data_IF_858886610902
#
_entry.id   IF_858886610902
#
_cell.length_a   1.000
_cell.length_b   1.000
_cell.length_c   1.000
_cell.angle_alpha   90.00
_cell.angle_beta   90.00
_cell.angle_gamma   90.00
#
_symmetry.space_group_name_H-M   'P 1'
#
loop_
_entity.id
_entity.type
_entity.pdbx_description
1 polymer ?
#
# COMPACT_ATOMS: atom_id res chain seq x y z
N UNK A 1 12.39 -5.84 -10.47
CA UNK A 1 11.46 -5.62 -9.87
C UNK A 1 10.55 -4.61 -10.90
N UNK A 2 10.63 -3.65 -11.02
CA UNK A 2 10.40 -2.82 -11.49
C UNK A 2 9.44 -2.64 -12.88
N UNK A 3 10.33 -3.18 -13.62
CA UNK A 3 10.53 -3.48 -15.53
C UNK A 3 9.20 -4.86 -15.38
N UNK A 4 9.27 -5.61 -14.78
CA UNK A 4 8.66 -6.76 -14.33
C UNK A 4 6.98 -6.54 -13.80
N UNK A 5 6.83 -5.68 -13.11
CA UNK A 5 6.03 -5.02 -12.46
C UNK A 5 5.10 -4.32 -13.42
N UNK A 6 5.67 -2.83 -14.16
CA UNK A 6 5.44 -2.40 -15.12
C UNK A 6 4.97 -3.36 -16.18
N UNK A 7 5.63 -4.35 -16.66
CA UNK A 7 5.19 -4.98 -18.14
C UNK A 7 3.83 -6.03 -17.47
N UNK A 8 4.07 -6.23 -16.19
CA UNK A 8 2.57 -7.47 -16.31
C UNK A 8 1.18 -6.45 -15.59
N UNK A 9 1.54 -5.31 -15.16
CA UNK A 9 0.13 -4.25 -15.02
C UNK A 9 -0.18 -3.93 -16.35
N UNK A 10 1.12 -3.53 -17.75
CA UNK A 10 -0.24 -3.63 -19.04
C UNK A 10 -0.47 -4.62 -19.58
N UNK A 11 0.18 -5.90 -19.16
CA UNK A 11 0.04 -7.43 -19.77
C UNK A 11 -1.74 -7.71 -19.48
N UNK A 12 -2.02 -7.15 -18.06
CA UNK A 12 -2.97 -7.05 -17.67
C UNK A 12 -4.87 -6.24 -18.71
N UNK A 13 -4.61 -5.13 -19.16
CA UNK A 13 -4.94 -4.61 -19.65
C UNK A 13 -4.63 -4.18 -21.19
N UNK A 14 -3.79 -4.91 -21.63
CA UNK A 14 -3.26 -4.82 -22.90
C UNK A 14 -4.61 -6.14 -23.69
N UNK A 15 -4.97 -5.49 -25.06
CA UNK A 15 -5.96 -5.85 -25.77
C UNK A 15 -4.94 -7.07 -26.89
N UNK A 16 -4.17 -5.97 -27.30
CA UNK A 16 -3.36 -6.80 -28.36
C UNK A 16 -2.41 -8.37 -28.06
N UNK A 17 -3.18 -9.03 -28.39
CA UNK A 17 -2.42 -10.32 -27.95
C UNK A 17 -0.77 -11.10 -28.59
N UNK A 18 -0.65 -9.79 -29.62
CA UNK A 18 0.81 -9.88 -30.35
C UNK A 18 2.07 -9.50 -29.64
N UNK A 19 1.65 -8.32 -29.04
CA UNK A 19 1.98 -7.57 -27.80
C UNK A 19 2.06 -8.22 -26.46
N UNK A 20 1.32 -9.16 -25.99
CA UNK A 20 1.13 -9.63 -25.00
C UNK A 20 1.91 -10.73 -24.89
N UNK A 21 2.42 -11.49 -25.97
CA UNK A 21 3.15 -12.45 -26.30
C UNK A 21 5.11 -11.59 -26.24
N UNK A 22 4.88 -10.44 -26.77
CA UNK A 22 6.28 -10.17 -26.36
C UNK A 22 6.77 -9.50 -25.35
N UNK A 23 5.38 -9.18 -24.61
CA UNK A 23 5.74 -8.71 -23.32
C UNK A 23 6.16 -9.81 -22.12
N UNK A 24 5.41 -11.32 -22.67
CA UNK A 24 5.60 -12.58 -21.65
C UNK A 24 7.51 -13.04 -22.00
N UNK A 25 7.28 -13.00 -23.41
CA UNK A 25 8.75 -13.37 -23.93
C UNK A 25 10.08 -12.32 -23.51
N UNK A 26 9.58 -10.84 -22.98
CA UNK A 26 11.21 -10.07 -22.40
C UNK A 26 10.66 -10.35 -20.94
N UNK A 27 9.69 -10.66 -20.47
CA UNK A 27 9.67 -11.06 -18.72
C UNK A 27 10.72 -12.42 -18.63
N UNK A 28 10.17 -13.34 -19.15
CA UNK A 28 10.72 -14.76 -19.04
C UNK A 28 12.35 -14.49 -19.04
N UNK A 29 12.37 -14.01 -20.43
CA UNK A 29 13.89 -13.71 -21.01
C UNK A 29 15.04 -13.44 -19.59
N UNK A 30 14.15 -12.19 -19.28
CA UNK A 30 14.43 -11.45 -17.51
C UNK A 30 14.59 -12.24 -16.75
N UNK A 31 13.97 -13.70 -16.04
CA UNK A 31 13.72 -13.68 -15.14
C UNK A 31 14.05 -14.72 -15.37
N UNK A 32 14.49 -15.44 -16.88
CA UNK A 32 15.79 -16.93 -17.13
C UNK A 32 16.70 -16.81 -16.49
N UNK A 33 17.62 -15.59 -16.84
CA UNK A 33 18.65 -14.61 -16.60
C UNK A 33 19.19 -14.46 -14.91
N UNK A 34 17.76 -14.21 -14.83
CA UNK A 34 17.97 -14.01 -13.15
C UNK A 34 18.42 -15.34 -12.42
N UNK A 35 17.08 -16.42 -12.47
CA UNK A 35 17.44 -17.93 -12.34
C UNK A 35 19.06 -18.37 -12.58
N UNK A 36 19.44 -18.21 -13.77
CA UNK A 36 20.99 -18.57 -14.19
C UNK A 36 21.66 -18.45 -12.94
N UNK A 37 21.63 -16.92 -12.78
CA UNK A 37 22.98 -16.35 -12.17
C UNK A 37 22.73 -16.18 -10.26
N UNK A 38 21.20 -16.26 -10.41
CA UNK A 38 21.17 -16.16 -8.55
C UNK A 38 20.59 -17.24 -7.74
N UNK A 39 20.82 -18.01 -6.72
CA UNK A 39 20.51 -18.84 -6.35
C UNK A 39 21.27 -19.51 -5.01
N UNK A 40 20.60 -20.79 -4.56
CA UNK A 40 21.53 -21.20 -3.43
C UNK A 40 22.96 -22.19 -4.04
N UNK A 41 22.90 -22.88 -5.15
CA UNK A 41 24.24 -23.61 -5.35
C UNK A 41 25.46 -22.53 -5.72
N UNK A 42 26.50 -22.90 -5.41
CA UNK A 42 27.68 -22.17 -6.89
C UNK A 42 27.37 -22.53 -7.87
N UNK A 43 27.90 -21.56 -9.28
CA UNK A 43 28.52 -20.61 -8.58
C UNK A 43 27.35 -19.40 -8.83
N UNK A 44 25.92 -19.87 -8.55
CA UNK A 44 25.24 -18.64 -8.23
C UNK A 44 25.40 -17.94 -7.22
N UNK A 45 24.94 -16.47 -7.35
CA UNK A 45 25.07 -15.62 -6.26
C UNK A 45 23.83 -15.61 -5.19
N UNK A 46 23.85 -16.18 -3.75
CA UNK A 46 22.61 -15.63 -3.16
C UNK A 46 21.82 -14.66 -3.13
N UNK A 47 20.49 -14.46 -3.02
CA UNK A 47 19.90 -12.94 -3.24
C UNK A 47 20.16 -12.30 -2.65
N UNK A 48 20.23 -12.75 -1.33
CA UNK A 48 20.44 -11.56 -0.03
C UNK A 48 21.86 -10.99 -0.35
N UNK A 49 22.46 -11.58 -1.12
CA UNK A 49 24.03 -10.85 -1.01
C UNK A 49 24.22 -10.13 -2.48
N UNK A 50 22.92 -10.45 -3.43
CA UNK A 50 23.31 -9.50 -4.91
C UNK A 50 22.99 -8.07 -4.49
N UNK A 51 22.82 -7.66 -3.47
CA UNK A 51 22.93 -5.96 -3.00
C UNK A 51 23.00 -6.30 -1.79
N UNK A 52 24.43 -5.05 -1.34
CA UNK A 52 24.87 -4.86 -0.37
C UNK A 52 24.19 -4.02 0.39
N UNK A 53 23.43 -2.96 -0.28
CA UNK A 53 22.66 -1.77 0.39
C UNK A 53 20.87 -2.40 0.55
N UNK A 54 20.96 -2.58 2.32
CA UNK A 54 19.64 -3.27 3.23
C UNK A 54 19.41 -4.58 2.74
N UNK A 55 20.99 -5.16 2.48
CA UNK A 55 21.63 -6.73 3.19
C UNK A 55 20.72 -7.48 2.03
N UNK A 56 20.47 -7.35 1.61
CA UNK A 56 19.62 -7.74 -0.07
C UNK A 56 17.95 -7.86 0.32
N UNK A 57 17.41 -7.15 1.05
CA UNK A 57 16.05 -6.75 0.66
C UNK A 57 15.56 -5.86 -0.21
N UNK A 58 16.32 -5.25 -1.08
CA UNK A 58 16.36 -4.99 -2.02
C UNK A 58 15.62 -6.00 -3.25
N UNK A 59 17.05 -6.71 -3.18
CA UNK A 59 16.70 -7.92 -4.52
C UNK A 59 15.67 -9.14 -4.24
N UNK A 60 14.89 -9.18 -2.86
CA UNK A 60 14.46 -10.58 -2.30
C UNK A 60 12.87 -9.48 -2.43
N UNK A 61 12.78 -8.49 -3.00
CA UNK A 61 11.42 -7.49 -2.93
C UNK A 61 10.59 -7.99 -4.82
N UNK A 62 11.57 -8.90 -5.28
CA UNK A 62 11.65 -9.27 -6.61
C UNK A 62 10.47 -10.03 -6.93
N UNK A 63 10.03 -11.09 -5.29
CA UNK A 63 9.51 -11.95 -5.11
C UNK A 63 7.97 -11.90 -5.75
N UNK A 64 7.56 -10.84 -5.71
CA UNK A 64 6.19 -10.53 -6.23
C UNK A 64 6.03 -10.63 -7.95
N UNK A 65 6.64 -10.12 -8.38
CA UNK A 65 6.70 -10.00 -9.90
C UNK A 65 7.12 -11.64 -10.52
N UNK A 66 7.89 -11.90 -9.53
CA UNK A 66 8.30 -13.63 -9.84
C UNK A 66 7.40 -14.49 -9.58
N UNK A 67 6.66 -14.38 -8.78
CA UNK A 67 5.08 -15.21 -8.96
C UNK A 67 3.86 -14.94 -9.25
N UNK A 68 3.84 -13.88 -9.86
CA UNK A 68 2.90 -13.63 -10.76
C UNK A 68 3.12 -14.18 -12.01
N UNK A 69 4.62 -13.93 -12.79
CA UNK A 69 5.06 -14.60 -13.60
C UNK A 69 4.81 -16.29 -14.22
N UNK A 70 4.84 -16.21 -12.56
CA UNK A 70 4.13 -18.20 -13.02
C UNK A 70 2.96 -18.47 -12.80
N UNK A 71 2.21 -17.14 -12.30
CA UNK A 71 0.59 -17.46 -12.54
C UNK A 71 0.27 -16.70 -13.81
N UNK A 72 1.04 -16.07 -14.57
CA UNK A 72 1.36 -15.69 -16.29
C UNK A 72 1.30 -17.28 -16.94
N UNK A 73 2.52 -17.57 -16.66
CA UNK A 73 3.10 -18.41 -17.75
C UNK A 73 3.08 -20.25 -17.22
N UNK A 74 2.22 -20.26 -16.32
CA UNK A 74 2.52 -21.79 -15.34
C UNK A 74 3.89 -22.36 -15.34
N UNK A 75 4.43 -22.03 -15.07
CA UNK A 75 5.92 -22.29 -15.93
C UNK A 75 7.03 -22.44 -14.19
N UNK A 76 6.81 -23.70 -13.58
CA UNK A 76 7.72 -24.25 -12.62
C UNK A 76 8.71 -23.70 -11.93
N UNK A 77 9.53 -23.33 -12.46
CA UNK A 77 10.37 -22.82 -12.27
C UNK A 77 10.65 -21.41 -11.48
N UNK A 78 9.56 -20.57 -11.85
CA UNK A 78 9.34 -19.07 -11.43
C UNK A 78 8.61 -19.64 -10.09
N UNK A 79 8.16 -20.58 -10.00
CA UNK A 79 7.50 -20.76 -8.72
C UNK A 79 8.78 -22.00 -7.34
N UNK A 80 9.27 -22.03 -7.76
CA UNK A 80 10.91 -22.88 -7.64
C UNK A 80 11.95 -21.98 -6.78
N UNK A 81 12.17 -20.67 -8.38
CA UNK A 81 12.61 -19.68 -7.75
C UNK A 81 11.80 -18.63 -6.80
N UNK A 82 10.74 -18.10 -6.63
CA UNK A 82 9.95 -17.76 -5.72
C UNK A 82 9.82 -18.31 -4.19
N UNK A 83 9.86 -19.89 -4.30
CA UNK A 83 10.27 -20.58 -2.82
C UNK A 83 11.83 -20.25 -2.26
N UNK A 84 12.82 -20.49 -3.15
CA UNK A 84 13.88 -20.30 -2.84
C UNK A 84 14.56 -18.25 -2.22
N UNK A 85 13.42 -18.04 -3.00
CA UNK A 85 13.26 -16.29 -1.89
C UNK A 85 12.66 -16.52 -0.69
N UNK A 86 11.64 -16.94 -0.46
CA UNK A 86 10.89 -17.08 0.56
C UNK A 86 11.88 -18.05 1.60
N UNK A 87 12.12 -18.86 1.62
CA UNK A 87 13.71 -19.30 2.04
C UNK A 87 14.76 -18.88 2.38
N UNK A 88 15.28 -18.18 1.26
CA UNK A 88 16.45 -17.12 1.87
C UNK A 88 16.39 -16.31 2.89
N UNK A 89 14.54 -15.71 3.10
CA UNK A 89 14.70 -14.86 4.37
C UNK A 89 14.44 -13.54 4.54
N UNK A 90 14.38 -13.08 2.87
CA UNK A 90 14.45 -11.75 2.33
C UNK A 90 15.84 -10.72 2.89
N UNK A 91 16.49 -11.25 3.78
CA UNK A 91 17.76 -10.57 3.89
C UNK A 91 18.82 -11.27 4.70
N UNK A 92 20.00 -11.43 4.73
CA UNK A 92 21.39 -12.23 4.74
C UNK A 92 21.25 -12.44 6.30
N UNK A 93 20.42 -11.82 7.53
CA UNK A 93 21.06 -12.01 9.01
C UNK A 93 19.98 -12.76 9.13
N UNK A 94 18.23 -12.84 9.43
CA UNK A 94 17.48 -13.03 9.72
C UNK A 94 16.18 -12.85 8.69
N UNK A 95 15.47 -14.26 8.83
CA UNK A 95 14.26 -14.76 8.23
C UNK A 95 13.23 -13.50 8.28
N UNK A 96 12.93 -12.69 7.65
CA UNK A 96 11.98 -11.10 8.12
C UNK A 96 10.32 -12.29 7.93
N UNK A 97 9.98 -13.48 7.15
CA UNK A 97 9.25 -13.70 6.96
C UNK A 97 8.50 -14.83 7.96
N UNK A 98 9.72 -15.10 8.29
CA UNK A 98 9.46 -15.87 10.37
C UNK A 98 9.69 -15.22 11.44
N UNK A 99 9.80 -14.04 11.07
CA UNK A 99 9.74 -12.77 12.35
C UNK A 99 8.65 -12.32 12.34
N UNK A 100 7.63 -12.25 11.32
CA UNK A 100 6.43 -12.17 10.94
C UNK A 100 5.20 -12.84 11.46
N UNK A 101 5.72 -14.58 11.52
CA UNK A 101 4.80 -15.33 11.43
C UNK A 101 4.95 -15.65 13.06
N UNK A 102 6.24 -15.49 13.48
CA UNK A 102 6.45 -15.79 15.13
C UNK A 102 5.63 -14.26 16.06
N UNK A 103 5.18 -13.32 15.37
CA UNK A 103 4.51 -12.42 16.15
C UNK A 103 5.53 -11.52 17.15
N UNK A 104 6.38 -11.85 17.50
CA UNK A 104 7.20 -11.47 18.36
C UNK A 104 7.91 -9.98 18.58
N UNK A 105 8.45 -10.12 17.59
CA UNK A 105 9.24 -8.24 17.48
C UNK A 105 8.10 -7.78 16.35
N UNK A 106 8.00 -6.19 16.74
CA UNK A 106 7.82 -5.04 15.91
C UNK A 106 8.12 -4.86 14.80
N UNK A 107 7.60 -4.49 13.69
CA UNK A 107 7.90 -4.47 12.41
C UNK A 107 9.74 -3.09 12.83
N UNK A 108 9.12 -2.00 13.54
CA UNK A 108 10.46 -1.20 13.62
C UNK A 108 11.75 -1.86 14.17
N UNK A 109 11.49 -3.01 14.89
CA UNK A 109 12.55 -4.10 15.43
C UNK A 109 13.51 -4.73 14.77
N UNK A 110 13.08 -5.07 13.58
CA UNK A 110 13.98 -5.87 12.36
C UNK A 110 15.25 -5.47 12.25
N UNK A 111 16.14 -6.70 11.86
CA UNK A 111 17.48 -5.96 11.54
C UNK A 111 17.52 -5.11 10.15
N UNK A 112 17.00 -4.68 9.76
CA UNK A 112 16.28 -4.36 8.36
C UNK A 112 15.13 -3.75 8.03
N UNK A 113 14.44 -2.09 8.73
CA UNK A 113 13.71 -1.60 8.97
C UNK A 113 13.24 -0.93 7.30
N UNK A 114 13.88 -0.90 6.22
CA UNK A 114 13.89 -0.27 4.95
C UNK A 114 12.06 -0.31 4.81
N UNK A 115 11.22 0.52 4.41
CA UNK A 115 9.78 0.68 5.07
C UNK A 115 8.99 -0.12 3.93
N UNK A 116 9.72 0.38 2.68
CA UNK A 116 9.09 0.65 1.41
C UNK A 116 9.95 -1.27 0.70
N UNK A 117 10.70 -1.50 0.79
CA UNK A 117 11.86 -3.09 0.60
C UNK A 117 10.87 -4.21 1.30
N UNK A 118 10.62 -3.86 2.69
CA UNK A 118 10.10 -4.49 3.53
C UNK A 118 8.86 -5.06 3.32
N UNK A 119 8.04 -3.93 2.97
CA UNK A 119 6.60 -3.74 2.66
C UNK A 119 6.53 -4.71 1.09
N UNK A 120 7.11 -4.27 0.19
CA UNK A 120 7.31 -4.99 -1.05
C UNK A 120 7.38 -6.42 -1.04
N UNK A 121 8.30 -7.06 0.13
CA UNK A 121 9.14 -8.38 0.46
C UNK A 121 7.27 -8.87 0.80
N UNK A 122 6.60 -8.53 1.97
CA UNK A 122 5.13 -9.11 2.15
C UNK A 122 4.04 -9.03 1.30
N UNK A 123 4.48 -8.46 0.27
CA UNK A 123 3.23 -8.12 -0.45
C UNK A 123 4.11 -9.37 -1.71
N UNK A 124 5.19 -9.52 -2.07
CA UNK A 124 5.34 -10.73 -2.16
C UNK A 124 5.43 -11.95 -1.70
N UNK A 125 5.23 -12.09 -0.68
CA UNK A 125 4.73 -13.20 0.32
C UNK A 125 3.49 -13.41 0.14
N UNK A 126 2.74 -12.55 0.07
CA UNK A 126 0.82 -12.75 -0.37
C UNK A 126 0.72 -13.33 -1.42
N UNK A 127 1.63 -12.49 -2.54
CA UNK A 127 1.43 -13.50 -4.00
C UNK A 127 1.98 -14.97 -3.94
N UNK A 128 3.18 -15.04 -3.00
CA UNK A 128 2.96 -16.53 -2.94
C UNK A 128 2.13 -17.60 -1.72
N UNK A 129 1.63 -16.50 -1.72
CA UNK A 129 0.40 -17.80 -0.16
C UNK A 129 -0.67 -17.89 -1.70
N UNK A 130 -0.91 -17.00 -2.50
CA UNK A 130 -1.98 -17.13 -2.91
C UNK A 130 -1.97 -18.05 -4.05
N UNK A 131 -0.54 -18.47 -4.93
CA UNK A 131 -0.16 -19.32 -5.38
C UNK A 131 -0.12 -20.85 -4.75
N UNK A 132 0.59 -20.79 -3.59
CA UNK A 132 1.02 -22.26 -3.02
C UNK A 132 -0.15 -22.75 -1.69
N UNK A 133 -0.92 -21.82 -1.07
CA UNK A 133 -1.92 -21.96 -0.09
C UNK A 133 -0.89 -22.08 1.27
N UNK A 134 -0.05 -21.54 0.85
CA UNK A 134 1.08 -21.41 2.45
C UNK A 134 0.51 -20.98 3.24
N UNK A 135 0.01 -21.63 4.76
CA UNK A 135 -0.91 -20.84 5.43
C UNK A 135 0.01 -20.00 6.25
N UNK A 136 1.11 -20.47 6.66
CA UNK A 136 2.20 -19.81 7.69
C UNK A 136 2.84 -18.62 6.57
N UNK A 137 2.73 -18.56 5.57
CA UNK A 137 2.64 -17.21 4.53
C UNK A 137 1.38 -16.27 4.77
N UNK A 138 0.12 -17.18 4.98
CA UNK A 138 -0.76 -16.19 5.06
C UNK A 138 -0.75 -15.57 6.72
N UNK A 139 -0.26 -16.42 7.23
CA UNK A 139 0.01 -15.48 8.84
C UNK A 139 0.82 -14.84 9.08
N UNK A 140 1.55 -15.10 8.42
CA UNK A 140 2.95 -13.81 8.66
C UNK A 140 2.65 -12.61 7.80
N UNK A 141 2.07 -12.59 6.60
CA UNK A 141 1.63 -11.21 5.99
C UNK A 141 0.32 -10.48 6.73
N UNK A 142 -0.86 -11.51 7.48
CA UNK A 142 -1.77 -10.31 8.16
C UNK A 142 -0.60 -9.99 9.66
N UNK A 143 0.12 -10.76 10.06
CA UNK A 143 0.27 -10.42 11.06
C UNK A 143 1.65 -9.39 11.19
N UNK A 144 2.70 -9.04 10.11
CA UNK A 144 2.99 -8.15 9.45
C UNK A 144 1.91 -6.89 9.17
N UNK A 145 1.40 -6.65 8.53
CA UNK A 145 -0.07 -5.52 8.38
C UNK A 145 -0.44 -5.06 9.42
N UNK A 146 -0.62 -6.06 10.39
CA UNK A 146 -1.43 -5.31 11.58
C UNK A 146 -0.57 -4.76 12.80
N UNK A 147 0.59 -5.14 12.62
CA UNK A 147 1.82 -4.36 13.40
C UNK A 147 2.17 -3.71 13.07
N UNK A 148 2.19 -2.96 11.45
CA UNK A 148 2.23 -1.80 11.19
C UNK A 148 1.21 -0.92 10.85
N UNK A 149 -0.16 -1.50 11.31
CA UNK A 149 -1.25 -0.28 11.35
C UNK A 149 -1.19 -0.53 13.64
N UNK A 150 -0.51 -0.76 14.25
CA UNK A 150 -0.30 -0.42 15.30
C UNK A 150 0.73 0.02 15.81
N UNK A 151 2.19 0.46 15.05
CA UNK A 151 3.66 0.59 15.45
C UNK A 151 3.33 1.60 14.40
N UNK A 152 3.89 2.01 13.11
CA UNK A 152 4.45 2.39 12.23
C UNK A 152 2.98 3.38 11.08
N UNK A 153 2.05 3.35 11.22
CA UNK A 153 1.13 3.80 10.96
C UNK A 153 0.33 5.78 11.59
N UNK A 154 0.66 6.22 10.92
CA UNK A 154 0.57 7.77 11.59
C UNK A 154 -0.76 7.91 11.36
N UNK A 155 -1.39 9.36 11.83
CA UNK A 155 -2.60 9.53 11.97
C UNK A 155 -2.86 9.93 10.81
N UNK A 156 -1.85 10.57 9.46
CA UNK A 156 -2.22 10.78 8.00
C UNK A 156 -1.94 9.58 7.21
N UNK A 157 -2.13 8.61 7.84
CA UNK A 157 -1.97 7.27 7.05
C UNK A 157 -0.34 6.96 6.31
N UNK A 158 0.64 7.62 6.55
CA UNK A 158 1.92 7.32 6.37
C UNK A 158 2.51 6.42 7.06
N UNK A 159 3.37 6.17 6.46
CA UNK A 159 4.84 5.42 7.22
C UNK A 159 6.33 5.90 7.44
N UNK A 160 7.16 5.16 7.89
CA UNK A 160 8.75 5.76 7.62
C UNK A 160 8.79 7.22 8.51
N UNK A 161 8.86 7.56 9.38
CA UNK A 161 9.39 9.08 9.76
C UNK A 161 10.71 9.48 9.43
N UNK A 162 11.51 8.54 9.58
CA UNK A 162 12.94 8.88 9.78
C UNK A 162 13.37 7.71 8.39
N UNK A 163 14.22 8.98 7.59
CA UNK A 163 15.19 7.96 6.43
C UNK A 163 14.34 6.48 5.68
N UNK A 164 13.04 7.40 5.60
CA UNK A 164 11.89 6.02 5.13
C UNK A 164 12.03 4.77 5.68
N UNK A 165 12.25 4.40 7.03
CA UNK A 165 12.52 3.45 7.99
C UNK A 165 11.56 3.34 8.47
N UNK A 166 10.93 2.10 8.83
CA UNK A 166 10.06 1.43 9.84
C UNK A 166 10.53 1.84 11.50
N UNK A 167 9.84 2.70 12.41
CA UNK A 167 10.89 3.87 13.13
C UNK A 167 10.11 3.45 14.37
N UNK A 168 8.90 2.84 14.55
CA UNK A 168 7.40 3.33 15.47
C UNK A 168 7.11 4.81 14.95
N UNK A 169 6.51 4.62 13.88
CA UNK A 169 6.19 6.29 13.32
C UNK A 169 4.84 6.74 14.24
N UNK A 170 4.43 6.28 14.77
CA UNK A 170 3.38 6.34 15.81
C UNK A 170 3.46 7.47 16.79
N UNK A 171 4.32 6.63 17.35
CA UNK A 171 5.47 7.63 18.38
C UNK A 171 5.96 9.00 17.59
N UNK A 172 6.82 8.65 16.83
CA UNK A 172 8.02 9.88 16.15
C UNK A 172 7.23 10.94 15.60
N UNK A 173 5.94 10.89 15.29
CA UNK A 173 4.80 11.71 14.67
C UNK A 173 4.71 13.02 15.49
N UNK A 174 4.75 12.54 17.26
CA UNK A 174 4.73 13.25 17.91
C UNK A 174 5.55 14.71 17.90
N UNK A 175 6.95 14.07 17.34
CA UNK A 175 7.70 15.00 17.48
C UNK A 175 8.21 16.23 16.71
N UNK A 176 7.50 17.57 17.13
CA UNK A 176 7.12 18.56 17.05
C UNK A 176 8.56 19.27 16.33
N UNK A 177 9.58 18.97 17.15
CA UNK A 177 11.11 19.65 16.82
C UNK A 177 11.80 19.00 16.02
N UNK A 178 11.30 17.49 15.61
CA UNK A 178 12.17 17.23 14.36
C UNK A 178 11.63 17.89 12.89
N UNK A 179 11.93 18.47 12.45
CA UNK A 179 12.36 18.90 10.66
C UNK A 179 12.34 18.02 9.76
N UNK A 180 13.02 16.64 10.35
CA UNK A 180 13.45 15.46 9.05
C UNK A 180 11.86 14.64 8.68
N UNK A 181 10.88 14.87 9.75
CA UNK A 181 9.90 13.71 9.34
C UNK A 181 9.84 13.86 7.77
N UNK A 182 9.70 12.32 6.93
CA UNK A 182 9.34 12.29 5.78
C UNK A 182 8.09 11.54 5.34
N UNK A 183 7.77 10.61 5.67
CA UNK A 183 6.70 9.52 5.62
C UNK A 183 6.25 10.02 3.46
N UNK A 184 7.60 8.78 3.53
CA UNK A 184 7.62 8.59 1.87
C UNK A 184 6.42 8.36 1.28
N UNK A 185 6.33 9.36 -0.02
CA UNK A 185 4.68 8.22 -1.02
C UNK A 185 5.19 7.14 -1.02
N UNK A 186 6.46 6.92 -1.87
CA UNK A 186 6.60 5.28 -2.02
C UNK A 186 6.19 4.14 -0.87
N UNK A 187 6.45 4.61 0.19
CA UNK A 187 6.18 3.53 1.20
C UNK A 187 3.98 3.64 1.58
N UNK A 188 3.75 5.11 1.18
CA UNK A 188 2.63 4.97 1.40
C UNK A 188 1.87 4.48 0.21
N UNK A 189 1.58 4.30 -0.83
CA UNK A 189 1.20 3.61 -2.29
C UNK A 189 1.44 2.82 -2.09
N UNK A 190 2.98 1.84 -1.61
CA UNK A 190 2.79 0.71 -1.28
C UNK A 190 2.27 -0.11 -0.42
N UNK A 191 1.98 0.70 1.12
CA UNK A 191 1.16 0.44 1.72
C UNK A 191 -0.12 -0.04 1.20
N UNK A 192 -0.59 1.25 0.69
CA UNK A 192 -2.03 1.45 0.31
C UNK A 192 -2.47 0.64 -0.40
N UNK A 193 -1.97 -0.49 -1.34
CA UNK A 193 -1.57 -1.33 -2.25
C UNK A 193 -1.90 -3.32 -1.41
N UNK A 194 -0.94 -2.49 -0.40
CA UNK A 194 -1.00 -4.28 0.36
C UNK A 194 -2.11 -4.41 1.06
N UNK A 195 -2.62 -3.08 1.79
CA UNK A 195 -4.06 -2.83 2.64
C UNK A 195 -5.05 -3.25 1.84
N UNK A 196 -5.18 -2.61 0.54
CA UNK A 196 -6.18 -3.42 -0.17
C UNK A 196 -6.06 -4.75 -0.73
N UNK A 197 -4.73 -5.61 -0.93
CA UNK A 197 -5.04 -6.83 -1.43
C UNK A 197 -5.13 -7.63 0.29
N UNK A 198 -5.29 -7.48 1.32
CA UNK A 198 -5.32 -7.85 2.18
C UNK A 198 -6.97 -7.70 2.72
N UNK A 199 -7.19 -6.77 2.61
CA UNK A 199 -8.59 -6.28 2.50
C UNK A 199 -9.26 -7.79 1.62
N UNK A 200 -9.00 -7.67 0.35
CA UNK A 200 -9.59 -8.90 -0.67
C UNK A 200 -9.10 -10.31 0.15
N UNK A 201 -8.03 -10.64 0.68
CA UNK A 201 -7.88 -11.60 1.21
C UNK A 201 -8.98 -12.30 2.82
N UNK A 202 -8.86 -11.16 3.29
CA UNK A 202 -9.21 -11.28 5.12
C UNK A 202 -10.91 -10.89 4.74
N UNK A 203 -11.58 -10.15 4.05
CA UNK A 203 -13.07 -9.28 3.84
C UNK A 203 -13.16 -8.30 4.71
N UNK A 204 -11.99 -7.97 6.01
CA UNK A 204 -11.64 -6.81 6.84
C UNK A 204 -11.85 -5.75 6.04
N UNK A 205 -12.51 -4.81 6.80
CA UNK A 205 -12.74 -3.22 6.59
C UNK A 205 -11.77 -2.76 6.88
N UNK A 206 -11.38 -3.10 8.22
CA UNK A 206 -9.63 -2.32 8.39
C UNK A 206 -8.99 -1.74 7.82
N UNK A 207 -8.40 -2.33 6.79
CA UNK A 207 -7.61 -2.59 5.80
C UNK A 207 -7.72 -1.45 4.62
N UNK A 208 -9.35 -1.25 4.61
CA UNK A 208 -9.99 -0.21 3.65
C UNK A 208 -9.90 1.35 4.39
N UNK A 209 -10.47 1.18 5.84
CA UNK A 209 -9.81 1.98 6.31
C UNK A 209 -8.25 2.81 6.81
N UNK A 210 -7.86 2.08 6.77
CA UNK A 210 -6.01 2.19 6.76
C UNK A 210 -5.74 2.94 5.22
N UNK A 211 -6.44 2.06 3.94
CA UNK A 211 -6.36 2.67 2.99
C UNK A 211 -6.84 3.92 2.38
N UNK A 212 -7.96 4.65 3.09
CA UNK A 212 -8.94 5.59 2.41
C UNK A 212 -8.10 6.82 3.75
N UNK A 213 -7.36 6.52 5.01
CA UNK A 213 -6.52 7.34 5.64
C UNK A 213 -5.18 7.69 4.88
N UNK A 214 -4.60 6.99 4.46
CA UNK A 214 -3.62 7.23 3.32
C UNK A 214 -3.83 7.76 2.20
N UNK A 215 -4.96 7.78 1.51
CA UNK A 215 -5.48 8.03 0.67
C UNK A 215 -5.23 9.83 0.77
N UNK A 216 -6.65 9.67 1.66
CA UNK A 216 -7.10 11.66 1.27
C UNK A 216 -6.10 12.52 2.20
N UNK A 217 -4.97 11.46 2.82
CA UNK A 217 -3.72 12.43 3.69
C UNK A 217 -2.77 12.54 2.99
N UNK A 218 -1.97 11.14 3.58
CA UNK A 218 -0.40 10.96 3.05
C UNK A 218 -0.64 11.42 1.74
N UNK A 219 -1.40 10.84 1.04
CA UNK A 219 -1.42 10.65 -0.39
C UNK A 219 -1.78 11.48 -1.46
N UNK A 220 -2.64 11.97 -0.91
CA UNK A 220 -2.63 13.16 -1.36
C UNK A 220 -2.15 14.72 -1.46
N UNK A 221 -2.13 14.43 0.13
CA UNK A 221 -1.19 15.96 0.69
C UNK A 221 0.07 15.62 0.16
N UNK A 222 0.57 14.88 -0.49
CA UNK A 222 2.01 14.33 -1.18
C UNK A 222 2.20 15.00 -2.17
N UNK A 223 0.80 15.06 -3.19
CA UNK A 223 0.70 15.18 -4.69
C UNK A 223 0.69 16.63 -4.44
N UNK A 224 2.36 17.86 -4.74
CA UNK A 224 1.97 18.84 -5.08
C UNK A 224 1.08 19.26 -6.73
N UNK A 225 0.24 20.10 -6.84
CA UNK A 225 -0.13 20.48 -7.99
C UNK A 225 0.60 22.36 -8.12
N UNK A 226 0.94 22.36 -7.50
CA UNK A 226 1.62 24.04 -7.64
C UNK A 226 3.17 23.98 -8.11
N UNK A 227 3.39 25.20 -8.91
CA UNK A 227 4.82 25.33 -9.21
C UNK A 227 5.76 25.72 -8.04
N UNK A 228 6.19 24.98 -7.67
CA UNK A 228 7.40 25.32 -6.36
C UNK A 228 8.57 26.47 -7.06
N UNK A 229 8.83 27.51 -6.77
CA UNK A 229 9.43 28.63 -6.85
C UNK A 229 10.61 28.99 -5.80
N UNK A 230 10.42 27.76 -4.19
CA UNK A 230 11.63 28.28 -3.48
C UNK A 230 12.74 27.95 -4.33
N UNK A 231 14.06 28.13 -3.62
CA UNK A 231 15.44 28.24 -3.94
C UNK A 231 16.14 26.74 -3.60
N UNK A 232 16.99 26.11 -4.02
CA UNK A 232 17.16 25.13 -3.75
C UNK A 232 17.84 25.03 -2.78
N UNK A 233 17.98 24.31 -1.28
CA UNK A 233 18.44 23.87 0.07
C UNK A 233 19.54 22.84 -0.59
N UNK A 234 20.79 23.06 -0.76
CA UNK A 234 21.68 21.69 -0.68
C UNK A 234 21.88 21.22 0.51
N UNK A 235 21.55 20.29 0.01
CA UNK A 235 21.89 19.15 1.24
C UNK A 235 23.27 18.46 1.34
N UNK A 236 23.82 19.55 3.07
CA UNK A 236 24.92 18.58 3.35
C UNK A 236 25.79 17.13 3.03
N UNK A 237 24.44 16.29 2.96
CA UNK A 237 25.13 14.83 2.74
C UNK A 237 24.74 14.63 1.14
N UNK A 238 24.65 15.36 0.50
CA UNK A 238 24.92 15.31 -0.75
C UNK A 238 25.21 16.40 -2.24
N UNK A 239 26.13 15.59 -3.19
CA UNK A 239 26.27 16.43 -4.09
C UNK A 239 25.07 16.69 -5.02
N UNK A 240 23.87 16.74 -4.76
CA UNK A 240 23.18 16.18 -5.46
C UNK A 240 22.15 17.97 -5.22
N UNK A 241 21.95 18.70 -6.10
CA UNK A 241 21.43 19.45 -6.40
C UNK A 241 19.87 18.97 -6.71
N UNK A 242 18.52 19.29 -5.27
CA UNK A 242 17.15 19.55 -6.55
C UNK A 242 17.06 20.46 -6.66
N UNK A 243 17.10 20.93 -8.02
CA UNK A 243 15.96 22.00 -8.33
C UNK A 243 14.64 22.02 -8.35
N UNK A 244 14.29 22.99 -7.41
CA UNK A 244 12.61 23.16 -7.33
C UNK A 244 11.82 22.74 -8.56
N UNK A 245 11.29 21.47 -8.72
CA UNK A 245 10.64 21.31 -9.89
C UNK A 245 9.26 21.21 -9.20
N UNK A 246 8.30 21.62 -10.32
CA UNK A 246 6.91 21.69 -9.78
C UNK A 246 6.48 20.24 -10.07
N UNK A 247 5.38 19.81 -8.87
CA UNK A 247 5.06 18.86 -8.76
C UNK A 247 5.63 17.59 -8.07
N UNK A 248 6.15 18.05 -7.00
CA UNK A 248 7.13 16.99 -6.57
C UNK A 248 6.25 16.53 -5.55
N UNK A 249 6.36 14.90 -5.26
CA UNK A 249 5.55 14.26 -5.03
C UNK A 249 6.21 13.48 -3.34
N UNK A 250 7.16 13.60 -3.12
CA UNK A 250 8.16 12.96 -1.88
C UNK A 250 7.67 12.72 -0.96
N UNK A 251 6.50 13.97 0.18
CA UNK A 251 6.47 14.02 1.64
C UNK A 251 5.23 14.70 1.76
N UNK A 252 4.11 14.60 2.12
CA UNK A 252 3.12 15.29 2.55
C UNK A 252 3.39 16.54 3.35
N UNK A 253 4.41 16.49 4.25
CA UNK A 253 4.29 17.07 5.21
C UNK A 253 6.17 18.25 5.02
N UNK A 254 6.23 18.36 4.32
CA UNK A 254 7.86 19.02 3.93
C UNK A 254 7.63 19.82 2.81
N UNK A 255 7.02 21.18 2.70
CA UNK A 255 6.56 22.18 1.72
C UNK A 255 8.47 22.46 1.61
N UNK A 256 8.91 23.24 0.23
CA UNK A 256 9.84 23.46 -0.32
C UNK A 256 11.26 22.72 -0.20
N UNK A 257 11.30 21.51 1.26
CA UNK A 257 12.05 20.64 0.94
C UNK A 257 11.99 19.26 1.40
N UNK A 258 10.96 19.25 0.07
CA UNK A 258 10.55 17.87 -0.78
C UNK A 258 11.66 17.98 -1.29
N UNK A 259 12.13 16.50 -1.65
CA UNK A 259 13.00 15.95 -2.35
C UNK A 259 14.30 16.11 -1.58
N UNK A 260 14.38 16.24 -0.67
CA UNK A 260 15.64 16.97 0.20
C UNK A 260 17.20 15.90 -0.12
N UNK A 261 17.43 16.06 -1.10
CA UNK A 261 18.39 14.98 -1.73
C UNK A 261 17.66 13.33 -1.93
N UNK A 262 16.26 12.91 -1.15
CA UNK A 262 15.51 11.39 -1.43
C UNK A 262 14.67 11.86 -2.30
N UNK A 263 14.31 10.96 -3.23
CA UNK A 263 12.74 10.52 -3.25
C UNK A 263 11.86 11.32 -4.35
N UNK A 264 12.18 12.48 -3.91
CA UNK A 264 11.52 13.65 -4.82
C UNK A 264 11.84 13.47 -6.33
N UNK A 265 11.17 14.42 -7.23
CA UNK A 265 11.76 14.65 -8.64
C UNK A 265 12.52 15.66 -8.80
N UNK A 266 13.75 15.24 -8.92
CA UNK A 266 15.07 16.60 -9.51
C UNK A 266 15.31 16.06 -10.58
N UNK A 267 16.29 17.48 -11.05
CA UNK A 267 16.77 17.78 -12.41
C UNK A 267 18.32 17.46 -11.89
N UNK A 268 18.95 16.06 -12.58
CA UNK A 268 20.51 15.85 -12.69
C UNK A 268 21.38 16.55 -13.65
N UNK A 269 22.38 17.13 -13.14
CA UNK A 269 23.43 17.45 -14.14
C UNK A 269 23.61 17.28 -15.51
N UNK A 270 22.86 15.61 -15.92
CA UNK A 270 23.01 14.98 -17.37
C UNK A 270 21.41 15.56 -18.06
N UNK A 271 20.80 16.27 -17.35
CA UNK A 271 19.28 16.31 -18.22
C UNK A 271 18.73 15.58 -17.47
N UNK A 272 18.75 14.10 -16.72
CA UNK A 272 17.75 13.48 -16.59
C UNK A 272 17.02 13.90 -15.33
N UNK A 273 16.33 13.21 -14.98
CA UNK A 273 15.25 13.52 -13.78
C UNK A 273 15.41 12.09 -13.12
N UNK A 274 15.61 12.20 -11.83
CA UNK A 274 15.10 11.28 -10.15
C UNK A 274 14.37 11.39 -9.99
N UNK A 275 12.75 10.57 -9.35
CA UNK A 275 11.64 10.40 -8.41
C UNK A 275 11.57 9.21 -8.60
N UNK A 276 11.56 8.52 -7.17
CA UNK A 276 10.80 7.18 -7.44
C UNK A 276 9.24 7.49 -7.11
N UNK A 277 8.97 8.55 -6.41
CA UNK A 277 7.97 8.80 -5.64
C UNK A 277 6.97 9.90 -6.81
N UNK A 278 7.31 10.58 -7.76
CA UNK A 278 6.79 10.87 -9.12
C UNK A 278 6.11 9.96 -9.88
N UNK A 279 6.97 8.65 -9.89
CA UNK A 279 6.15 7.59 -10.77
C UNK A 279 5.58 6.70 -9.81
N UNK A 280 5.98 6.30 -8.84
CA UNK A 280 4.97 5.79 -7.85
C UNK A 280 3.74 6.15 -7.39
N UNK A 281 3.24 7.68 -7.53
CA UNK A 281 2.52 8.17 -7.20
C UNK A 281 1.20 8.22 -8.11
N UNK A 282 1.95 7.77 -9.47
CA UNK A 282 0.67 7.49 -10.53
C UNK A 282 0.48 6.32 -10.37
N UNK A 283 0.83 5.36 -9.98
CA UNK A 283 -0.09 4.01 -9.47
C UNK A 283 -1.06 4.29 -7.79
N UNK A 284 -0.74 5.07 -7.01
CA UNK A 284 -1.78 5.40 -6.42
C UNK A 284 -3.19 5.99 -6.72
N UNK A 285 -2.93 6.52 -7.54
CA UNK A 285 -4.73 7.14 -8.04
C UNK A 285 -5.05 5.90 -8.78
N UNK A 286 -4.22 4.91 -9.59
CA UNK A 286 -4.54 3.80 -9.97
C UNK A 286 -5.34 2.82 -9.35
N UNK A 287 -4.59 2.90 -7.84
CA UNK A 287 -5.43 1.97 -7.20
C UNK A 287 -7.05 2.62 -6.51
N UNK A 288 -7.42 3.35 -6.82
CA UNK A 288 -8.45 4.01 -6.66
C UNK A 288 -9.81 3.34 -6.92
N UNK A 289 -9.78 3.00 -8.51
CA UNK A 289 -10.87 2.30 -9.31
C UNK A 289 -10.56 0.81 -8.90
N UNK A 290 -10.15 0.22 -8.10
CA UNK A 290 -9.76 -0.61 -7.67
C UNK A 290 -10.27 -1.63 -7.18
N UNK A 291 -10.33 -0.45 -5.81
CA UNK A 291 -10.46 -0.46 -4.77
C UNK A 291 -12.20 -0.25 -4.62
N UNK A 292 -12.70 1.33 -4.73
CA UNK A 292 -13.76 1.78 -4.93
C UNK A 292 -15.22 0.73 -4.45
N UNK A 293 -15.10 0.53 -5.57
CA UNK A 293 -15.93 -1.23 -5.38
C UNK A 293 -15.94 -2.10 -6.13
N UNK A 294 -16.21 -3.35 -5.29
CA UNK A 294 -15.13 -4.69 -5.52
C UNK A 294 -16.76 -5.79 -5.83
N UNK A 295 -16.40 -6.69 -6.84
CA UNK A 295 -17.39 -8.15 -6.54
C UNK A 295 -17.02 -9.21 -6.94
N UNK A 296 -17.98 -10.01 -5.47
CA UNK A 296 -17.92 -11.49 -6.20
C UNK A 296 -18.78 -11.81 -6.82
N UNK A 297 -19.18 -12.97 -6.82
CA UNK A 297 -20.24 -14.27 -8.07
C UNK A 297 -21.82 -13.53 -7.22
N UNK A 298 -22.19 -13.14 -6.41
CA UNK A 298 -23.50 -12.49 -5.55
C UNK A 298 -22.77 -11.78 -4.89
N UNK A 299 -21.99 -11.25 -4.88
CA UNK A 299 -21.73 -9.91 -3.53
C UNK A 299 -21.44 -8.87 -4.21
N UNK A 300 -21.41 -7.49 -4.04
CA UNK A 300 -20.86 -6.50 -4.34
C UNK A 300 -20.51 -5.75 -3.19
N UNK A 301 -19.01 -5.03 -3.32
CA UNK A 301 -18.96 -4.42 -1.85
C UNK A 301 -18.30 -2.41 -2.20
N UNK A 302 -19.27 -1.81 -1.54
CA UNK A 302 -18.83 -0.22 -1.58
C UNK A 302 -17.72 -0.08 -0.46
N UNK A 303 -16.55 -0.27 -1.34
CA UNK A 303 -15.59 0.34 -0.52
C UNK A 303 -14.61 1.92 0.08
N UNK A 304 -14.91 2.23 -0.95
CA UNK A 304 -15.01 3.93 -0.82
C UNK A 304 -16.19 4.66 -1.63
N UNK A 305 -16.44 6.12 -0.82
CA UNK A 305 -17.90 6.90 -1.41
C UNK A 305 -17.28 7.82 -2.27
N UNK A 306 -17.26 7.46 -3.71
CA UNK A 306 -16.86 8.29 -4.86
C UNK A 306 -18.05 9.15 -5.50
N UNK A 307 -17.74 10.47 -5.66
CA UNK A 307 -19.06 11.02 -6.37
C UNK A 307 -18.96 10.58 -8.22
N UNK A 308 -19.78 10.01 -9.11
CA UNK A 308 -19.82 9.47 -9.80
C UNK A 308 -20.43 8.50 -10.30
N UNK A 309 -19.77 7.74 -11.28
CA UNK A 309 -20.69 6.67 -12.33
C UNK A 309 -19.78 5.46 -11.81
N UNK A 310 -20.29 4.09 -11.71
CA UNK A 310 -19.39 3.30 -11.54
C UNK A 310 -20.49 1.74 -12.65
N UNK A 311 -19.75 1.06 -13.21
CA UNK A 311 -20.20 -0.01 -13.90
C UNK A 311 -19.64 -1.28 -13.15
N UNK A 312 -20.04 -1.89 -12.78
CA UNK A 312 -19.68 -3.61 -12.12
C UNK A 312 -20.69 -4.71 -12.80
N UNK A 313 -20.03 -5.72 -13.51
CA UNK A 313 -20.57 -6.95 -13.65
C UNK A 313 -20.41 -8.05 -12.64
N UNK A 314 -21.72 -8.40 -12.16
CA UNK A 314 -21.78 -9.54 -11.03
C UNK A 314 -21.93 -10.87 -12.04
N UNK A 315 -21.02 -11.41 -11.97
CA UNK A 315 -21.09 -12.44 -13.11
C UNK A 315 -22.34 -13.44 -12.98
N UNK A 316 -23.51 -13.84 -12.16
CA UNK A 316 -24.57 -13.83 -12.39
C UNK A 316 -25.52 -13.05 -12.34
N UNK A 317 -25.89 -11.89 -12.27
CA UNK A 317 -26.48 -10.84 -12.17
C UNK A 317 -26.32 -9.74 -13.30
N UNK A 318 -25.30 -10.05 -14.37
CA UNK A 318 -25.17 -9.06 -15.49
C UNK A 318 -24.52 -7.77 -14.65
N UNK A 319 -24.69 -6.53 -15.60
CA UNK A 319 -24.13 -5.05 -15.55
C UNK A 319 -25.05 -4.73 -14.42
N UNK A 320 -24.57 -3.83 -13.53
CA UNK A 320 -25.17 -2.77 -12.60
C UNK A 320 -24.41 -1.87 -12.64
N UNK A 321 -25.25 -0.51 -12.79
CA UNK A 321 -24.66 0.75 -12.59
C UNK A 321 -24.78 1.17 -11.56
N UNK A 322 -23.89 1.79 -10.84
CA UNK A 322 -23.92 2.79 -9.18
C UNK A 322 -23.45 4.00 -9.71
N UNK A 323 -24.47 4.65 -9.16
CA UNK A 323 -24.79 6.51 -9.34
C UNK A 323 -24.47 6.97 -8.02
N UNK A 324 -23.11 7.20 -7.77
CA UNK A 324 -23.16 8.00 -6.77
C UNK A 324 -23.08 9.60 -6.39
N UNK A 325 -23.94 9.65 -5.88
CA UNK A 325 -23.66 11.55 -5.34
C UNK A 325 -23.38 11.92 -4.10
N UNK A 326 -22.34 12.81 -3.84
CA UNK A 326 -21.89 12.85 -2.30
C UNK A 326 -20.80 13.87 -2.62
N UNK A 327 -20.67 14.87 -1.45
CA UNK A 327 -19.70 15.59 -0.93
C UNK A 327 -18.63 15.36 -0.36
N UNK A 328 -18.39 13.66 -0.31
CA UNK A 328 -17.42 12.87 0.76
C UNK A 328 -15.76 12.93 -0.30
N UNK A 329 -14.93 13.44 1.09
CA UNK A 329 -14.97 13.59 2.68
C UNK A 329 -15.34 14.63 3.39
N UNK A 330 -15.95 15.89 3.10
CA UNK A 330 -16.09 16.61 3.14
C UNK A 330 -17.82 16.76 3.86
N UNK A 331 -18.30 16.24 3.76
CA UNK A 331 -19.63 15.59 4.27
C UNK A 331 -19.92 14.03 4.19
N UNK A 332 -20.82 13.78 5.23
CA UNK A 332 -20.69 12.16 5.40
C UNK A 332 -22.39 12.13 4.57
N UNK A 333 -22.99 12.63 3.82
CA UNK A 333 -23.82 12.09 3.07
C UNK A 333 -23.42 11.26 1.79
N UNK A 334 -24.03 10.50 1.53
CA UNK A 334 -23.61 9.68 0.49
C UNK A 334 -25.18 9.30 0.09
N UNK A 335 -25.39 9.52 -1.22
CA UNK A 335 -27.04 8.99 -1.94
C UNK A 335 -26.54 7.95 -3.28
N UNK A 336 -26.58 6.46 -3.22
CA UNK A 336 -26.38 5.47 -4.41
C UNK A 336 -27.51 5.17 -5.05
N UNK A 337 -27.82 5.34 -6.26
CA UNK A 337 -28.79 5.05 -7.16
C UNK A 337 -28.42 3.48 -8.18
N UNK A 338 -29.29 2.39 -8.08
CA UNK A 338 -28.97 1.34 -8.73
C UNK A 338 -29.62 1.47 -10.40
N UNK A 339 -29.05 1.36 -11.43
CA UNK A 339 -29.45 1.20 -12.50
C UNK A 339 -29.01 -0.28 -13.22
N UNK A 340 -30.16 -1.15 -13.50
CA UNK A 340 -29.84 -2.06 -14.11
C UNK A 340 -30.83 -3.00 -14.98
N UNK A 341 -30.63 -3.72 -16.30
CA UNK A 341 -31.37 -4.21 -17.26
C UNK A 341 -32.40 -5.08 -16.66
N UNK A 342 -32.02 -5.90 -15.35
CA UNK A 342 -32.68 -6.87 -14.67
C UNK A 342 -32.83 -6.82 -13.31
N UNK A 343 -34.15 -7.11 -12.52
CA UNK A 343 -33.83 -7.03 -11.38
C UNK A 343 -33.49 -8.63 -10.77
N UNK A 344 -32.67 -8.37 -9.85
CA UNK A 344 -31.61 -9.65 -9.10
C UNK A 344 -31.29 -9.61 -7.83
N UNK A 345 -30.97 -10.90 -7.47
CA UNK A 345 -30.82 -11.15 -5.91
C UNK A 345 -29.03 -10.83 -5.71
N UNK A 346 -28.33 -10.00 -4.85
CA UNK A 346 -27.10 -9.67 -4.76
C UNK A 346 -27.41 -9.30 -3.04
N UNK A 347 -25.76 -9.60 -2.58
CA UNK A 347 -25.56 -8.61 -1.10
C UNK A 347 -24.88 -7.37 -1.80
N UNK A 348 -25.35 -6.64 -1.09
CA UNK A 348 -24.83 -5.11 -1.12
C UNK A 348 -24.15 -5.32 0.46
N UNK A 349 -22.65 -4.82 -0.23
CA UNK A 349 -21.93 -4.29 1.13
C UNK A 349 -21.56 -2.65 1.21
N UNK A 350 -21.57 -2.00 2.28
CA UNK A 350 -21.52 -0.73 2.65
C UNK A 350 -20.38 -0.55 3.18
N UNK A 351 -19.33 -0.19 3.10
CA UNK A 351 -18.15 -0.09 4.25
C UNK A 351 -19.29 1.20 5.45
N UNK A 352 -19.02 0.80 6.29
CA UNK A 352 -18.99 1.28 7.54
C UNK A 352 -17.65 1.91 8.04
N UNK A 353 -16.95 3.28 8.22
CA UNK A 353 -15.86 3.43 8.63
C UNK A 353 -15.94 3.24 9.81
N UNK A 354 -14.76 3.04 10.73
CA UNK A 354 -14.49 2.83 12.25
C UNK A 354 -14.93 4.33 12.88
N UNK A 355 -14.34 5.22 12.00
CA UNK A 355 -14.27 6.38 12.50
C UNK A 355 -15.94 6.95 13.05
N UNK A 356 -16.68 6.34 12.34
CA UNK A 356 -18.22 7.29 11.90
C UNK A 356 -18.96 6.35 13.04
N UNK A 357 -19.36 6.95 14.02
CA UNK A 357 -19.81 6.09 15.50
C UNK A 357 -21.59 6.33 15.38
N UNK A 358 -22.08 7.05 14.56
CA UNK A 358 -23.66 7.14 14.34
C UNK A 358 -23.89 7.01 12.93
N UNK A 359 -23.34 6.19 12.41
CA UNK A 359 -24.19 6.08 10.93
C UNK A 359 -25.06 5.44 10.90
N UNK A 360 -25.82 6.33 9.68
CA UNK A 360 -27.42 6.07 9.51
C UNK A 360 -27.26 5.34 8.24
N UNK A 361 -28.23 4.12 7.79
CA UNK A 361 -28.44 3.82 6.33
C UNK A 361 -29.76 3.20 6.04
N UNK A 362 -29.87 3.44 5.08
CA UNK A 362 -31.25 3.55 4.40
C UNK A 362 -31.88 2.87 2.83
N UNK A 363 -32.86 2.09 2.81
CA UNK A 363 -32.84 1.77 1.29
C UNK A 363 -34.36 2.28 1.25
N UNK A 364 -34.35 3.11 0.13
CA UNK A 364 -35.73 3.45 -0.48
C UNK A 364 -36.55 4.13 0.97
N UNK A 365 -36.18 4.78 1.45
CA UNK A 365 -36.67 5.55 2.95
C UNK A 365 -36.73 4.38 3.93
N UNK A 366 -36.19 3.15 4.01
CA UNK A 366 -36.55 2.13 5.27
C UNK A 366 -35.04 2.00 5.25
N UNK A 367 -34.90 2.15 7.03
CA UNK A 367 -33.70 2.00 7.93
C UNK A 367 -33.36 0.67 7.74
N UNK A 368 -31.71 0.64 7.10
CA UNK A 368 -31.37 -0.71 7.41
C UNK A 368 -30.33 -1.06 8.86
N UNK A 369 -30.16 -2.24 9.11
CA UNK A 369 -29.49 -2.83 10.05
C UNK A 369 -27.67 -2.10 9.84
N UNK A 370 -27.33 -1.66 10.83
CA UNK A 370 -25.81 -1.05 10.90
C UNK A 370 -24.52 -1.46 11.52
N UNK A 371 -23.60 -2.06 10.98
CA UNK A 371 -23.15 -2.71 11.67
C UNK A 371 -21.63 -2.48 11.26
N UNK A 372 -20.59 -2.99 12.67
CA UNK A 372 -19.49 -2.15 12.14
C UNK A 372 -18.36 -3.31 11.59
N UNK A 373 -18.29 -2.31 10.69
CA UNK A 373 -16.94 -2.49 9.52
C UNK A 373 -17.70 -2.58 7.86
N UNK A 374 -18.55 -3.77 7.77
CA UNK A 374 -19.78 -3.52 6.61
C UNK A 374 -21.16 -3.89 6.77
N UNK A 375 -22.13 -2.91 6.41
CA UNK A 375 -23.58 -3.22 6.35
C UNK A 375 -23.52 -3.67 5.31
N UNK A 376 -24.73 -4.98 5.36
CA UNK A 376 -24.71 -6.46 4.55
C UNK A 376 -26.41 -6.08 4.24
N UNK A 377 -26.43 -5.95 2.99
CA UNK A 377 -27.98 -6.23 2.82
C UNK A 377 -28.45 -6.98 1.24
N UNK A 378 -29.33 -8.23 1.93
CA UNK A 378 -29.38 -8.83 0.82
C UNK A 378 -30.63 -9.12 0.50
N UNK A 379 -31.10 -8.40 -0.96
CA UNK A 379 -32.63 -8.29 -1.29
C UNK A 379 -32.36 -8.29 -3.09
N UNK A 380 -33.35 -8.64 -3.90
CA UNK A 380 -34.13 -8.09 -4.95
C UNK A 380 -33.68 -6.99 -5.34
N UNK A 381 -32.51 -6.10 -6.01
CA UNK A 381 -32.76 -5.09 -6.44
C UNK A 381 -33.18 -4.30 -7.77
N UNK A 382 -34.00 -3.81 -7.62
CA UNK A 382 -34.44 -3.16 -9.22
C UNK A 382 -34.05 -2.38 -9.21
N UNK A 383 -33.73 -1.99 -10.72
CA UNK A 383 -33.41 -0.28 -11.55
C UNK A 383 -34.39 0.97 -10.70
N UNK A 384 -33.56 2.01 -10.33
CA UNK A 384 -34.15 2.84 -9.08
C UNK A 384 -34.29 2.34 -7.92
N UNK A 385 -34.06 1.63 -7.01
CA UNK A 385 -33.42 1.59 -5.91
C UNK A 385 -32.53 2.07 -5.31
N UNK A 386 -32.76 2.90 -4.49
CA UNK A 386 -31.64 4.27 -3.51
C UNK A 386 -31.11 3.82 -2.28
N UNK A 387 -30.29 3.76 -2.46
CA UNK A 387 -29.29 3.86 -0.94
C UNK A 387 -29.10 5.15 -0.17
N UNK A 388 -29.21 5.24 0.87
CA UNK A 388 -28.50 6.38 1.29
C UNK A 388 -28.07 6.39 2.72
N UNK A 389 -26.63 6.47 2.78
CA UNK A 389 -25.93 6.58 3.85
C UNK A 389 -25.98 8.40 4.38
N UNK A 390 -25.44 8.23 5.50
CA UNK A 390 -25.13 9.41 6.35
C UNK A 390 -23.71 9.08 7.44
N UNK A 391 -23.01 8.78 7.31
CA UNK A 391 -21.52 8.59 8.02
C UNK A 391 -21.47 10.23 9.18
N UNK A 392 -21.08 9.47 10.41
CA UNK A 392 -20.91 11.12 11.03
C UNK A 392 -19.51 11.93 10.97
N UNK A 393 -19.30 12.58 10.22
CA UNK A 393 -18.52 13.23 10.31
C UNK A 393 -18.16 14.12 11.09
N UNK A 394 -17.16 14.04 12.27
CA UNK A 394 -16.54 14.95 13.23
C UNK A 394 -15.36 15.42 13.53
N UNK A 395 -15.10 16.41 14.05
CA UNK A 395 -14.09 16.55 15.08
C UNK A 395 -13.01 15.79 16.03
N UNK A 396 -12.35 15.19 15.94
CA UNK A 396 -11.93 14.38 17.64
C UNK A 396 -10.88 14.90 17.54
N UNK A 397 -10.46 15.08 19.00
CA UNK A 397 -9.29 15.69 19.69
C UNK A 397 -8.57 14.17 19.69
N UNK A 398 -7.55 14.07 19.07
CA UNK A 398 -6.79 13.28 19.30
C UNK A 398 -5.21 13.39 19.64
N UNK A 399 -5.39 12.40 20.83
CA UNK A 399 -3.98 12.74 22.03
C UNK A 399 -2.76 11.93 21.77
N UNK A 400 -1.64 12.70 21.38
CA UNK A 400 -0.21 12.21 21.06
C UNK A 400 0.03 10.85 21.59
N UNK A 401 0.57 9.72 21.14
CA UNK A 401 1.58 9.03 21.99
C UNK A 401 2.58 9.77 22.41
N UNK A 402 3.35 9.82 24.23
CA UNK A 402 4.19 10.53 24.47
C UNK A 402 5.70 10.48 24.27
N UNK A 403 6.23 11.19 23.53
CA UNK A 403 7.22 11.26 22.38
C UNK A 403 8.56 10.86 23.71
N UNK A 404 8.47 10.98 24.77
CA UNK A 404 9.28 10.00 26.19
C UNK A 404 9.78 9.10 25.76
N UNK A 405 8.66 8.29 25.31
CA UNK A 405 9.64 6.97 24.50
C UNK A 405 10.35 6.56 23.36
N UNK A 406 11.23 7.45 23.57
CA UNK A 406 12.22 7.57 22.06
C UNK A 406 13.30 6.37 22.30
N UNK A 407 13.20 5.58 21.20
CA UNK A 407 14.43 3.88 21.33
C UNK A 407 15.49 5.43 20.55
N UNK A 408 16.50 5.22 21.79
CA UNK A 408 17.32 5.83 20.87
C UNK A 408 18.90 4.97 20.78
N UNK A 409 19.07 4.48 19.14
CA UNK A 409 20.18 3.64 18.83
C UNK A 409 21.80 4.10 19.52
N UNK A 410 22.16 3.37 20.47
CA UNK A 410 23.56 3.91 20.84
C UNK A 410 24.29 3.72 19.72
N UNK A 411 24.76 4.54 18.91
CA UNK A 411 25.57 4.32 17.98
C UNK A 411 27.10 3.78 17.85
N UNK A 412 27.27 3.09 19.16
CA UNK A 412 28.69 2.83 19.79
C UNK A 412 28.50 1.08 19.42
N UNK A 413 27.93 0.54 19.68
CA UNK A 413 27.51 -0.70 19.56
C UNK A 413 26.36 -1.56 18.96
N UNK A 414 24.86 -0.74 18.70
CA UNK A 414 23.77 -1.33 17.39
C UNK A 414 22.69 -1.40 18.83
N UNK A 415 23.33 -1.13 19.74
CA UNK A 415 21.93 -1.90 21.43
C UNK A 415 20.96 -1.01 21.35
N UNK A 416 19.45 -1.09 21.17
CA UNK A 416 18.51 -0.08 21.27
C UNK A 416 17.89 0.01 22.77
N UNK A 417 18.50 1.41 23.65
CA UNK A 417 18.38 1.94 25.01
C UNK A 417 17.00 2.22 24.88
N UNK A 418 16.13 2.05 25.27
CA UNK A 418 15.33 2.56 25.99
C UNK A 418 15.19 3.49 26.95
N UNK A 419 15.46 5.05 27.20
CA UNK A 419 15.18 5.94 28.14
C UNK A 419 13.60 6.56 28.02
N UNK A 420 12.98 6.38 29.04
CA UNK A 420 12.06 6.80 29.71
C UNK A 420 12.41 8.35 29.84
N UNK A 421 12.27 9.53 29.64
CA UNK A 421 12.59 10.65 30.09
C UNK A 421 10.99 10.56 31.32
N UNK A 422 11.83 11.03 32.78
CA UNK A 422 11.20 10.95 33.22
C UNK A 422 10.50 12.87 33.33
N UNK A 423 9.21 12.75 33.35
CA UNK A 423 8.78 14.31 34.12
C UNK A 423 8.37 14.77 35.22
N UNK A 424 9.10 15.23 35.74
CA UNK A 424 8.80 15.73 37.04
C UNK A 424 8.04 17.14 36.42
#
# INVERSE_FOLDING_TARGET
>A
KYVLLGMQYFYEICDDENLKLKIVNSMTGQADYIIKNVGKEPPKIPITSTSRLWRGLNSSSILEPVVRLYSITGEKRYLDFARYIVESGGIDVENIFELAYKNELMPYQYPITKAYETISCFDGLLEYYLATNCEWCRTAVINFADRILETDFTVIGGCGCTYELLDHSTVRQANTTNTKIMQETCVTVTLMKYMYRLNILTGSSKYIDAFETSLYNAYLGAQNTEKIIEPLIKNEHSDWYAEPLPYDSYSPLTLGTRGNGIGGLRGMSDNHYYGCCACIGSMGIGLVPKVHITSTQNTVTVNLYIDGVAKINIPNCGSVIFKTETDYPRTGDVRIVLDMQKKTEFELKLRNPYWSKNTEVSVNGSSAEVKNGYVSITRIWNSGDVIELKLDVRTEAIKPIPYGHQILMNKNNGELNYTVPSYD
#
